data_IF_057721552700
#
_entry.id   IF_057721552700
#
_cell.length_a   1.000
_cell.length_b   1.000
_cell.length_c   1.000
_cell.angle_alpha   90.00
_cell.angle_beta   90.00
_cell.angle_gamma   90.00
#
_symmetry.space_group_name_H-M   'P 1'
#
loop_
_entity.id
_entity.type
_entity.pdbx_description
1 polymer ?
#
# COMPACT_ATOMS: atom_id res chain seq x y z
N UNK A 1 3.34 9.18 -43.07
CA UNK A 1 4.26 9.76 -42.10
C UNK A 1 5.38 10.58 -42.53
N UNK A 2 6.09 9.85 -43.89
CA UNK A 2 7.23 10.72 -44.17
C UNK A 2 7.09 12.16 -44.91
N UNK A 3 5.76 11.77 -45.70
CA UNK A 3 6.02 13.34 -46.98
C UNK A 3 5.39 14.78 -46.34
N UNK A 4 5.02 14.62 -44.85
CA UNK A 4 4.72 16.54 -44.38
C UNK A 4 5.80 16.90 -43.69
N UNK A 5 6.86 16.41 -43.12
CA UNK A 5 8.30 16.50 -42.84
C UNK A 5 8.58 18.05 -43.47
N UNK A 6 8.63 17.84 -44.71
CA UNK A 6 9.32 18.54 -45.73
C UNK A 6 9.05 20.15 -46.21
N UNK A 7 7.92 20.26 -45.26
CA UNK A 7 7.19 21.60 -45.81
C UNK A 7 7.51 22.97 -44.04
N UNK A 8 7.80 22.20 -43.08
CA UNK A 8 7.88 23.08 -42.04
C UNK A 8 9.27 23.71 -41.55
N UNK A 9 9.90 24.53 -41.27
CA UNK A 9 11.37 25.56 -40.72
C UNK A 9 11.86 24.79 -39.74
N UNK A 10 12.96 24.10 -39.83
CA UNK A 10 13.83 23.25 -38.78
C UNK A 10 13.73 24.27 -37.43
N UNK A 11 12.83 24.89 -37.13
CA UNK A 11 12.18 25.43 -35.65
C UNK A 11 11.36 25.12 -35.19
N UNK A 12 10.61 24.17 -35.96
CA UNK A 12 8.65 23.78 -35.55
C UNK A 12 9.34 22.32 -34.95
N UNK A 13 9.33 22.17 -33.36
CA UNK A 13 9.32 20.79 -33.36
C UNK A 13 7.96 20.70 -33.10
N UNK A 14 7.78 19.53 -33.96
CA UNK A 14 6.31 18.88 -34.17
C UNK A 14 6.49 18.07 -32.70
N UNK A 15 4.84 18.80 -31.71
CA UNK A 15 4.72 18.10 -30.69
C UNK A 15 3.90 16.66 -30.71
N UNK A 16 4.53 15.23 -30.60
CA UNK A 16 3.93 14.36 -30.67
C UNK A 16 3.25 14.47 -29.64
N UNK A 17 1.52 14.68 -29.05
CA UNK A 17 0.63 14.75 -28.77
C UNK A 17 0.66 13.43 -27.31
N UNK A 18 1.35 12.41 -28.12
CA UNK A 18 1.05 11.31 -27.15
C UNK A 18 2.19 10.86 -26.48
N UNK A 19 3.39 10.86 -26.97
CA UNK A 19 4.19 11.06 -26.47
C UNK A 19 4.69 12.26 -25.29
N UNK A 20 3.97 13.29 -25.78
CA UNK A 20 3.99 14.41 -24.37
C UNK A 20 2.77 14.28 -23.43
N UNK A 21 1.82 13.65 -23.50
CA UNK A 21 0.93 13.21 -22.72
C UNK A 21 1.66 12.05 -22.11
N UNK A 22 2.35 11.22 -22.35
CA UNK A 22 2.81 9.99 -21.69
C UNK A 22 3.71 10.42 -20.51
N UNK A 23 4.67 11.37 -21.26
CA UNK A 23 5.60 12.15 -20.24
C UNK A 23 5.33 13.13 -19.26
N UNK A 24 4.50 13.68 -19.65
CA UNK A 24 3.15 14.48 -18.52
C UNK A 24 2.59 13.92 -17.28
N UNK A 25 2.22 12.50 -17.88
CA UNK A 25 1.30 11.66 -16.83
C UNK A 25 2.89 10.70 -16.61
N UNK A 26 3.78 10.77 -16.41
CA UNK A 26 4.90 10.20 -15.82
C UNK A 26 5.19 10.93 -14.66
N UNK A 27 5.74 11.95 -15.38
CA UNK A 27 6.41 13.40 -14.29
C UNK A 27 5.07 13.93 -13.16
N UNK A 28 3.44 13.31 -13.42
CA UNK A 28 2.19 13.74 -12.69
C UNK A 28 2.65 12.46 -11.44
N UNK A 29 2.55 10.90 -11.80
CA UNK A 29 2.25 10.15 -10.90
C UNK A 29 3.50 9.47 -10.69
N UNK A 30 4.68 9.16 -11.32
CA UNK A 30 6.35 8.31 -11.12
C UNK A 30 7.01 9.29 -10.31
N UNK A 31 7.76 8.70 -10.06
CA UNK A 31 9.33 9.32 -9.55
C UNK A 31 10.03 9.59 -10.64
N UNK A 32 10.59 10.34 -10.40
CA UNK A 32 11.97 11.37 -10.79
C UNK A 32 12.96 10.46 -11.13
N UNK A 33 13.28 10.04 -12.68
CA UNK A 33 14.92 9.43 -12.67
C UNK A 33 16.01 10.02 -11.78
N UNK A 34 15.99 11.53 -11.79
CA UNK A 34 17.07 11.75 -11.00
C UNK A 34 17.03 11.60 -9.38
N UNK A 35 15.75 11.29 -9.09
CA UNK A 35 15.95 10.75 -7.88
C UNK A 35 16.17 9.43 -7.28
N UNK A 36 15.97 8.63 -8.81
CA UNK A 36 16.44 7.39 -8.35
C UNK A 36 17.81 7.11 -8.12
N UNK A 37 18.45 8.19 -9.30
CA UNK A 37 20.35 8.11 -9.56
C UNK A 37 20.34 8.52 -7.49
N UNK A 38 20.09 8.94 -7.33
CA UNK A 38 20.28 9.83 -5.73
C UNK A 38 20.30 8.72 -4.87
N UNK A 39 19.70 7.96 -5.22
CA UNK A 39 19.39 6.91 -3.42
C UNK A 39 20.19 5.23 -4.47
N UNK A 40 20.80 5.65 -5.39
CA UNK A 40 21.80 4.14 -6.00
C UNK A 40 21.99 2.88 -5.05
N UNK A 41 22.54 3.65 -4.17
CA UNK A 41 23.05 3.04 -3.33
C UNK A 41 22.17 2.30 -2.00
N UNK A 42 21.45 3.13 -2.18
CA UNK A 42 20.58 2.62 -0.68
C UNK A 42 19.38 1.19 -1.82
N UNK A 43 18.88 1.73 -3.01
CA UNK A 43 18.26 0.75 -3.68
C UNK A 43 19.01 -0.59 -4.09
N UNK A 44 20.39 -0.50 -3.57
CA UNK A 44 21.13 -1.60 -3.87
C UNK A 44 20.66 -2.83 -3.33
N UNK A 45 20.30 -2.78 -1.30
CA UNK A 45 19.69 -3.46 -0.66
C UNK A 45 18.99 -4.28 -0.80
N UNK A 46 18.81 -5.29 -0.46
CA UNK A 46 17.69 -6.36 -0.44
C UNK A 46 16.47 -5.72 0.10
N UNK A 47 15.43 -6.00 -0.49
CA UNK A 47 14.12 -5.52 -0.23
C UNK A 47 13.76 -4.27 0.27
N UNK A 48 14.15 -3.54 -0.41
CA UNK A 48 13.85 -1.97 -0.79
C UNK A 48 13.18 -1.14 -2.23
N UNK A 49 13.12 -0.27 -1.66
CA UNK A 49 12.82 0.75 -3.41
C UNK A 49 12.25 2.50 -2.87
N UNK A 50 12.07 2.54 -3.67
CA UNK A 50 11.45 3.97 -3.82
C UNK A 50 9.85 4.11 -4.44
N UNK A 51 9.07 5.17 -3.87
CA UNK A 51 7.60 5.14 -3.77
C UNK A 51 7.24 6.60 -4.30
N UNK A 52 6.17 7.10 -4.88
CA UNK A 52 6.01 8.55 -5.19
C UNK A 52 4.59 8.26 -4.06
N UNK A 53 4.13 8.76 -3.06
CA UNK A 53 2.58 8.81 -2.05
C UNK A 53 1.89 9.53 -2.79
N UNK A 54 1.15 9.64 -3.37
CA UNK A 54 -0.41 10.49 -4.06
C UNK A 54 -1.18 10.82 -3.02
N UNK A 55 -2.06 12.37 -3.39
CA UNK A 55 -2.83 12.19 -2.88
C UNK A 55 -4.34 11.75 -3.25
N UNK A 56 -4.99 11.75 -2.05
CA UNK A 56 -5.74 10.57 -2.50
C UNK A 56 -6.87 10.85 -3.52
N UNK A 57 -7.07 12.51 -4.06
CA UNK A 57 -7.56 12.62 -5.12
C UNK A 57 -6.94 12.13 -6.47
N UNK A 58 -5.74 11.86 -6.49
CA UNK A 58 -5.18 11.53 -7.59
C UNK A 58 -6.04 10.06 -8.05
N UNK A 59 -6.44 9.05 -7.07
CA UNK A 59 -6.92 7.89 -7.18
C UNK A 59 -8.49 8.23 -7.56
N UNK A 60 -9.05 9.36 -7.35
CA UNK A 60 -10.55 9.63 -7.45
C UNK A 60 -10.60 10.35 -8.84
N UNK A 61 -12.12 9.45 -9.62
CA UNK A 61 -12.39 10.08 -10.41
C UNK A 61 -12.79 11.38 -9.98
N UNK A 62 -12.54 12.26 -11.10
CA UNK A 62 -13.36 13.34 -10.93
C UNK A 62 -14.76 13.85 -11.76
N UNK A 63 -15.93 14.61 -10.81
CA UNK A 63 -17.32 14.29 -11.42
C UNK A 63 -17.24 15.39 -12.00
N UNK A 64 -18.05 15.10 -13.38
CA UNK A 64 -18.04 16.31 -14.51
C UNK A 64 -17.23 16.46 -15.38
N UNK A 65 -15.91 15.06 -15.23
CA UNK A 65 -15.66 15.54 -16.07
C UNK A 65 -15.61 14.10 -17.07
N UNK A 66 -15.12 14.65 -18.49
CA UNK A 66 -15.45 13.51 -19.39
C UNK A 66 -14.09 13.01 -19.69
N UNK A 67 -13.99 11.79 -18.79
CA UNK A 67 -12.91 11.24 -18.92
C UNK A 67 -12.85 10.08 -19.46
N UNK A 68 -12.11 9.30 -20.07
CA UNK A 68 -12.43 7.95 -21.00
C UNK A 68 -12.04 6.84 -20.14
N UNK A 69 -13.59 6.43 -19.88
CA UNK A 69 -13.77 5.16 -19.58
C UNK A 69 -12.75 3.72 -19.93
N UNK A 70 -12.14 3.62 -20.51
CA UNK A 70 -11.57 2.90 -20.95
C UNK A 70 -9.95 3.00 -21.35
N UNK A 71 -9.66 4.01 -20.49
CA UNK A 71 -7.61 4.36 -19.90
C UNK A 71 -8.07 4.08 -18.48
N UNK A 72 -6.80 2.84 -18.36
CA UNK A 72 -6.35 2.59 -17.08
C UNK A 72 -6.61 3.88 -15.82
N UNK A 73 -6.78 3.47 -14.59
CA UNK A 73 -7.14 4.11 -13.52
C UNK A 73 -5.72 4.42 -13.01
N UNK A 74 -5.10 5.39 -12.40
CA UNK A 74 -3.73 5.69 -11.88
C UNK A 74 -3.13 4.17 -11.08
N UNK A 75 -4.11 3.65 -10.27
CA UNK A 75 -3.55 2.56 -9.52
C UNK A 75 -3.77 1.43 -10.59
N UNK A 76 -3.69 1.44 -11.82
CA UNK A 76 -3.31 0.51 -12.75
C UNK A 76 -1.85 0.51 -13.59
N UNK A 77 -2.26 2.02 -13.53
CA UNK A 77 -0.81 2.51 -14.43
C UNK A 77 0.58 2.61 -13.48
N UNK A 78 0.17 2.86 -12.34
CA UNK A 78 1.21 3.27 -10.87
C UNK A 78 0.80 2.53 -9.64
N UNK A 79 0.68 1.10 -9.81
CA UNK A 79 0.67 0.07 -8.73
C UNK A 79 1.48 0.35 -7.58
N UNK A 80 0.57 0.03 -6.59
CA UNK A 80 1.56 0.31 -5.15
C UNK A 80 2.82 -0.58 -4.93
N UNK A 81 4.20 -0.09 -4.36
CA UNK A 81 5.33 -1.20 -4.97
C UNK A 81 4.86 -2.21 -3.83
N UNK A 82 5.35 -3.38 -4.52
CA UNK A 82 5.03 -5.14 -3.84
C UNK A 82 5.98 -4.99 -2.67
N UNK A 83 5.79 -5.75 -1.29
CA UNK A 83 6.41 -6.08 -0.26
C UNK A 83 6.57 -7.11 0.02
N UNK A 84 6.41 -8.33 -0.83
CA UNK A 84 6.42 -9.37 -0.28
C UNK A 84 6.14 -10.71 -1.35
N UNK A 85 6.52 -11.46 -1.47
CA UNK A 85 6.10 -12.36 -2.59
C UNK A 85 4.67 -12.56 -3.19
N UNK A 86 4.54 -12.46 -4.15
CA UNK A 86 3.06 -12.97 -4.68
C UNK A 86 2.68 -14.67 -3.85
N UNK A 87 1.68 -14.89 -4.32
CA UNK A 87 1.16 -16.01 -4.44
C UNK A 87 -0.07 -16.03 -5.08
N UNK A 88 0.14 -16.80 -6.59
CA UNK A 88 -0.91 -16.20 -7.50
C UNK A 88 -1.61 -15.00 -7.68
N UNK A 89 -2.35 -14.79 -7.70
CA UNK A 89 -3.01 -13.38 -7.58
C UNK A 89 -3.13 -12.60 -6.67
N UNK A 90 -2.31 -13.06 -5.69
CA UNK A 90 -2.36 -12.04 -4.22
C UNK A 90 -1.03 -11.42 -4.32
N UNK A 91 -0.60 -10.49 -3.89
CA UNK A 91 0.68 -9.88 -4.24
C UNK A 91 0.72 -8.45 -2.86
N UNK A 92 1.15 -9.00 -1.99
CA UNK A 92 1.38 -7.76 -0.77
C UNK A 92 1.83 -6.45 -1.45
N UNK A 93 1.30 -5.23 -1.20
CA UNK A 93 1.49 -4.42 -1.54
C UNK A 93 1.71 -3.27 -0.10
N UNK A 94 2.47 -2.14 0.06
CA UNK A 94 2.45 -0.99 0.55
C UNK A 94 1.81 0.11 -0.17
N UNK A 95 0.50 -0.05 -0.27
CA UNK A 95 -0.57 0.71 -0.33
C UNK A 95 -1.09 1.88 0.75
N UNK A 96 -0.16 2.92 0.50
CA UNK A 96 0.06 4.21 1.24
C UNK A 96 -0.49 5.14 0.30
N UNK A 97 -1.29 6.33 0.95
CA UNK A 97 -1.62 7.54 -0.25
C UNK A 97 -1.42 9.04 1.39
N UNK A 98 -1.40 10.39 0.67
CA UNK A 98 -2.04 11.24 1.81
C UNK A 98 -3.08 11.43 1.99
N UNK A 99 -3.55 11.71 2.56
CA UNK A 99 -5.18 12.20 3.28
C UNK A 99 -5.09 13.30 4.47
N UNK A 100 -5.35 14.43 3.43
CA UNK A 100 -4.79 16.04 4.02
C UNK A 100 -3.20 15.98 3.90
N UNK A 101 -2.92 16.14 5.16
CA UNK A 101 -1.13 15.91 5.50
C UNK A 101 -0.29 14.49 6.35
N UNK A 102 -1.54 13.78 6.10
CA UNK A 102 -1.12 12.57 7.00
C UNK A 102 -0.92 11.49 5.66
N UNK A 103 0.35 10.94 5.69
CA UNK A 103 0.24 9.14 5.44
C UNK A 103 -0.92 8.14 6.15
N UNK A 104 -1.44 8.02 5.46
CA UNK A 104 -2.70 6.51 5.50
C UNK A 104 -2.32 5.69 4.28
N UNK A 105 -2.13 4.07 5.14
CA UNK A 105 -2.61 2.86 4.73
C UNK A 105 -4.09 2.96 3.90
N UNK A 106 -4.16 2.59 3.15
CA UNK A 106 -5.19 2.38 1.84
C UNK A 106 -5.49 0.90 2.09
N UNK A 107 -6.43 0.41 3.10
CA UNK A 107 -6.53 -1.00 3.05
C UNK A 107 -7.61 -1.41 1.78
N UNK A 108 -7.25 -2.43 1.33
CA UNK A 108 -8.48 -3.20 0.55
C UNK A 108 -9.41 -4.14 1.39
N UNK A 109 -10.45 -4.34 0.97
CA UNK A 109 -11.47 -5.56 1.95
C UNK A 109 -11.29 -5.21 3.61
N UNK A 110 -10.89 -6.05 3.98
CA UNK A 110 -10.60 -6.56 5.22
C UNK A 110 -8.87 -6.30 6.12
N UNK A 111 -8.18 -5.76 4.83
CA UNK A 111 -6.86 -5.59 5.29
C UNK A 111 -6.78 -4.11 6.29
N UNK A 112 -6.05 -3.99 6.79
CA UNK A 112 -5.69 -3.32 8.24
C UNK A 112 -4.18 -3.19 8.33
N UNK A 113 -3.64 -2.25 9.26
CA UNK A 113 -2.62 -1.96 9.50
C UNK A 113 -2.11 -1.09 10.14
N UNK A 114 -1.35 -1.01 10.76
CA UNK A 114 -0.67 0.84 11.83
C UNK A 114 0.54 1.44 11.13
N UNK A 115 0.76 2.41 11.22
CA UNK A 115 2.19 3.06 11.04
C UNK A 115 2.23 3.92 12.50
N UNK A 116 3.64 3.86 12.81
CA UNK A 116 4.23 5.20 13.98
C UNK A 116 5.55 5.98 13.46
N UNK A 117 5.56 7.11 13.33
CA UNK A 117 7.02 7.77 12.95
C UNK A 117 7.85 7.76 14.31
N UNK A 118 8.76 7.08 13.80
CA UNK A 118 9.42 6.93 14.45
C UNK A 118 11.07 7.21 15.31
N UNK A 119 10.95 8.73 14.48
CA UNK A 119 11.30 10.19 14.67
C UNK A 119 12.67 10.09 13.16
N UNK A 120 13.93 10.75 14.03
CA UNK A 120 15.25 10.49 12.31
C UNK A 120 15.65 9.37 12.67
N UNK A 121 15.65 8.07 12.02
CA UNK A 121 15.97 7.22 11.88
C UNK A 121 16.55 6.55 10.35
N UNK A 122 17.64 6.40 9.96
CA UNK A 122 18.17 5.75 8.67
C UNK A 122 17.67 4.88 8.56
N UNK A 123 17.36 4.31 7.47
CA UNK A 123 16.86 2.84 7.42
C UNK A 123 17.64 1.82 7.14
N UNK A 124 18.58 1.92 6.89
CA UNK A 124 19.92 1.25 7.01
C UNK A 124 19.84 0.50 8.64
N UNK A 125 20.10 1.48 9.74
CA UNK A 125 19.66 0.85 11.22
C UNK A 125 19.09 0.15 11.31
N UNK A 126 17.73 0.08 10.48
CA UNK A 126 16.52 -0.93 10.69
C UNK A 126 16.97 -2.07 10.39
N UNK A 127 16.66 -2.80 11.66
CA UNK A 127 16.42 -4.60 11.30
C UNK A 127 15.42 -5.53 11.58
N UNK A 128 14.96 -6.86 11.47
CA UNK A 128 13.76 -7.18 11.59
C UNK A 128 13.93 -7.69 13.37
N UNK A 129 14.40 -7.59 13.94
CA UNK A 129 14.66 -7.69 15.36
C UNK A 129 14.11 -6.33 16.21
N UNK A 130 14.22 -4.85 15.33
CA UNK A 130 13.60 -3.68 15.81
C UNK A 130 14.53 -3.48 16.94
N UNK A 131 15.79 -3.58 16.64
CA UNK A 131 16.59 -2.94 18.01
C UNK A 131 16.76 -1.62 18.22
N UNK A 132 16.66 -0.85 17.29
CA UNK A 132 17.08 0.53 17.66
C UNK A 132 15.33 0.93 17.94
N UNK A 133 14.50 0.72 18.60
CA UNK A 133 12.97 1.26 19.09
C UNK A 133 13.22 0.94 20.53
N UNK A 134 11.91 1.54 21.07
CA UNK A 134 11.75 1.59 22.26
C UNK A 134 10.94 0.07 22.49
N UNK A 135 11.34 -0.35 23.79
CA UNK A 135 10.65 -1.65 24.02
C UNK A 135 9.10 -2.15 24.05
N UNK A 136 8.14 -0.31 24.03
CA UNK A 136 6.98 -1.16 24.24
C UNK A 136 6.55 -1.09 22.55
N UNK A 137 7.03 -0.11 21.45
CA UNK A 137 7.01 -0.28 20.09
C UNK A 137 7.58 -1.15 19.56
N UNK A 138 8.85 -1.80 19.98
CA UNK A 138 9.12 -3.04 19.38
C UNK A 138 8.59 -4.80 19.85
N UNK A 139 8.22 -4.10 20.97
CA UNK A 139 7.51 -5.78 21.78
C UNK A 139 6.27 -5.31 20.75
N UNK A 140 5.15 -4.71 20.59
CA UNK A 140 3.85 -4.32 19.58
C UNK A 140 4.03 -5.07 18.64
N UNK A 141 5.27 -4.17 18.03
CA UNK A 141 4.84 -4.81 16.17
C UNK A 141 5.70 -6.01 16.09
N UNK A 142 5.98 -7.05 17.33
CA UNK A 142 6.71 -8.19 16.85
C UNK A 142 5.67 -9.13 17.22
N UNK A 143 5.24 -9.02 18.67
CA UNK A 143 4.46 -9.91 19.32
C UNK A 143 2.56 -9.63 19.28
N UNK A 144 1.93 -8.39 17.90
CA UNK A 144 1.04 -8.85 17.66
C UNK A 144 0.01 -9.99 17.12
N UNK A 145 -0.60 -10.00 17.52
CA UNK A 145 -1.64 -11.43 16.99
C UNK A 145 -2.67 -11.00 16.21
N UNK A 146 -3.43 -10.99 14.74
CA UNK A 146 -4.37 -10.34 14.46
C UNK A 146 -5.61 -11.57 15.28
N UNK A 147 -6.53 -11.36 15.47
CA UNK A 147 -7.59 -12.31 15.41
C UNK A 147 -7.99 -13.27 14.34
N UNK A 148 -8.29 -14.55 14.54
CA UNK A 148 -8.88 -15.56 13.51
C UNK A 148 -10.43 -15.27 12.91
N UNK A 149 -10.74 -14.79 13.55
CA UNK A 149 -12.10 -14.80 12.67
C UNK A 149 -12.40 -13.74 12.15
N UNK A 150 -13.19 -13.61 11.03
CA UNK A 150 -13.46 -12.17 10.18
C UNK A 150 -13.99 -11.22 10.78
N UNK A 151 -14.68 -10.99 11.54
CA UNK A 151 -15.58 -10.28 12.73
C UNK A 151 -14.57 -9.71 13.04
N UNK A 152 -13.66 -10.45 13.90
CA UNK A 152 -13.02 -9.97 14.95
C UNK A 152 -11.73 -9.12 13.97
N UNK A 153 -11.04 -9.39 12.90
CA UNK A 153 -10.29 -8.59 12.13
C UNK A 153 -11.14 -7.58 11.79
N UNK A 154 -12.64 -7.71 11.29
CA UNK A 154 -13.10 -6.20 11.22
C UNK A 154 -13.30 -5.67 12.29
N UNK A 155 -13.80 -5.33 13.40
CA UNK A 155 -13.20 -5.19 14.76
C UNK A 155 -12.10 -4.33 15.30
N UNK A 156 -11.06 -5.33 14.27
CA UNK A 156 -9.61 -4.64 14.81
C UNK A 156 -8.99 -3.89 14.08
N UNK A 157 -9.23 -4.01 12.31
CA UNK A 157 -9.25 -2.98 11.72
C UNK A 157 -9.77 -1.50 11.62
N UNK A 158 -11.12 -1.70 12.40
CA UNK A 158 -11.89 -0.20 13.04
C UNK A 158 -10.92 0.34 14.42
N UNK A 159 -10.27 -0.66 14.80
CA UNK A 159 -9.65 -0.11 16.25
C UNK A 159 -9.13 0.45 15.80
N UNK A 160 -7.67 -0.11 14.99
CA UNK A 160 -6.81 1.28 14.21
C UNK A 160 -7.23 1.97 13.41
N UNK A 161 -8.13 2.13 12.59
CA UNK A 161 -8.85 3.21 11.64
C UNK A 161 -9.28 4.44 12.71
N UNK A 162 -9.86 4.11 13.87
CA UNK A 162 -10.60 4.99 14.79
C UNK A 162 -9.68 5.65 15.62
N UNK A 163 -8.98 4.76 15.84
CA UNK A 163 -8.27 4.80 17.66
C UNK A 163 -9.06 4.37 18.66
N UNK A 164 -10.40 4.13 18.52
CA UNK A 164 -10.60 3.76 20.17
C UNK A 164 -10.60 2.15 20.37
N UNK A 165 -11.35 2.18 21.70
CA UNK A 165 -10.91 1.03 22.24
C UNK A 165 -9.19 0.35 22.04
N UNK A 166 -8.20 1.12 21.92
CA UNK A 166 -7.03 0.80 21.99
C UNK A 166 -6.53 0.79 23.73
N UNK A 167 -6.88 0.12 24.60
CA UNK A 167 -6.61 0.04 25.94
C UNK A 167 -5.74 -1.07 26.16
N UNK A 168 -4.34 -1.11 25.38
CA UNK A 168 -3.32 -2.41 25.30
C UNK A 168 -2.11 -2.24 26.55
N UNK A 169 -2.78 -1.52 27.48
CA UNK A 169 -1.69 -1.00 28.20
C UNK A 169 -0.34 -0.64 27.43
N UNK A 170 -0.87 -0.08 26.57
CA UNK A 170 0.54 1.26 25.96
C UNK A 170 0.68 2.22 26.82
N UNK A 171 1.73 3.40 26.11
CA UNK A 171 1.66 4.60 26.10
C UNK A 171 1.61 5.15 25.18
N UNK A 172 1.33 4.43 23.66
CA UNK A 172 1.02 5.05 23.11
C UNK A 172 0.03 4.58 22.02
N UNK A 173 -1.41 4.93 21.29
CA UNK A 173 -2.33 4.68 20.18
C UNK A 173 -1.10 4.70 18.95
N UNK A 174 -1.69 3.43 18.15
CA UNK A 174 -1.09 3.19 16.72
C UNK A 174 -2.46 2.99 16.12
N UNK A 175 -2.37 4.20 15.17
CA UNK A 175 -3.50 4.36 13.82
C UNK A 175 -2.96 3.55 12.56
N UNK A 176 -4.06 3.13 11.72
CA UNK A 176 -3.76 3.54 10.19
C UNK A 176 -2.98 4.59 9.12
N UNK A 177 -2.87 5.94 10.08
CA UNK A 177 -2.14 7.02 9.32
C UNK A 177 -1.62 7.70 10.58
N UNK A 178 -0.34 8.45 9.89
CA UNK A 178 0.74 9.33 10.71
C UNK A 178 0.78 10.69 10.31
N UNK A 179 1.13 11.51 10.58
CA UNK A 179 1.72 13.02 10.27
C UNK A 179 2.52 12.84 9.41
N UNK A 180 2.80 13.10 7.95
CA UNK A 180 3.62 13.22 7.21
C UNK A 180 4.74 14.26 7.44
N UNK A 181 5.82 14.16 7.83
CA UNK A 181 7.21 14.78 8.12
C UNK A 181 8.15 14.78 7.03
N UNK A 182 8.66 15.85 6.81
CA UNK A 182 9.74 15.61 5.57
C UNK A 182 11.32 14.55 6.63
N UNK A 183 12.02 13.64 6.35
CA UNK A 183 13.38 13.32 6.88
C UNK A 183 12.88 12.58 8.32
N UNK A 184 11.84 12.12 8.33
CA UNK A 184 11.12 11.02 8.83
C UNK A 184 11.03 9.74 9.00
N UNK A 185 10.98 9.10 9.79
CA UNK A 185 11.04 7.55 9.49
C UNK A 185 9.97 6.90 10.29
N UNK A 186 9.44 6.05 9.77
CA UNK A 186 7.81 5.41 10.14
C UNK A 186 8.39 3.82 9.95
N UNK A 187 7.65 3.23 10.47
CA UNK A 187 7.67 1.79 11.06
C UNK A 187 5.92 1.21 10.60
N UNK A 188 5.60 0.39 9.69
CA UNK A 188 4.96 -0.19 9.29
C UNK A 188 4.07 -1.67 9.44
N UNK A 189 3.10 -1.48 9.94
CA UNK A 189 3.17 -3.70 9.98
C UNK A 189 1.70 -3.33 9.70
N UNK A 190 1.77 -3.92 8.29
CA UNK A 190 0.58 -4.18 7.43
C UNK A 190 0.25 -5.65 6.92
N UNK A 191 -1.48 -6.35 7.48
CA UNK A 191 -1.76 -7.54 7.13
C UNK A 191 -2.89 -7.13 6.41
N UNK A 192 -2.77 -7.83 5.36
CA UNK A 192 -3.14 -8.21 3.85
C UNK A 192 -3.83 -9.72 3.53
N UNK A 193 -5.55 -9.64 2.83
CA UNK A 193 -5.91 -10.90 3.02
C UNK A 193 -6.51 -11.20 1.44
N UNK A 194 -6.76 -11.69 0.77
CA UNK A 194 -7.58 -12.36 -0.37
C UNK A 194 -8.45 -13.11 -0.24
N UNK A 195 -9.72 -12.15 0.29
CA UNK A 195 -10.62 -13.06 0.17
C UNK A 195 -11.48 -13.40 -1.00
N UNK A 196 -11.88 -14.49 -0.60
CA UNK A 196 -12.65 -15.25 -2.15
C UNK A 196 -13.70 -14.49 -2.90
N UNK A 197 -13.97 -14.20 -4.13
CA UNK A 197 -15.32 -13.61 -4.33
C UNK A 197 -16.19 -13.89 -3.73
N UNK A 198 -16.88 -15.10 -3.73
CA UNK A 198 -17.93 -15.63 -2.99
C UNK A 198 -18.69 -14.88 -1.59
N UNK A 199 -17.07 -14.60 -0.82
CA UNK A 199 -17.39 -13.85 0.76
C UNK A 199 -17.53 -12.14 0.07
N UNK A 200 -16.66 -11.71 -0.60
CA UNK A 200 -16.73 -10.34 -0.75
C UNK A 200 -17.70 -9.79 -1.19
N UNK A 201 -18.41 -10.69 -2.62
CA UNK A 201 -19.74 -10.25 -3.00
C UNK A 201 -21.02 -10.66 -2.52
N UNK A 202 -21.03 -11.47 -1.31
CA UNK A 202 -22.15 -12.27 -0.57
C UNK A 202 -22.79 -13.11 -1.43
N UNK A 203 -22.50 -13.87 -2.59
CA UNK A 203 -23.27 -14.20 -3.14
C UNK A 203 -23.44 -16.00 -2.56
N UNK A 204 -24.61 -16.24 -2.83
CA UNK A 204 -25.46 -17.59 -2.45
C UNK A 204 -24.63 -18.80 -3.01
N UNK A 205 -24.18 -19.48 -1.75
CA UNK A 205 -23.30 -20.77 -2.45
C UNK A 205 -24.14 -22.12 -3.18
N UNK A 206 -24.45 -21.97 -4.30
CA UNK A 206 -24.89 -23.55 -5.06
C UNK A 206 -24.26 -25.29 -4.81
N UNK A 207 -24.98 -26.00 -4.30
CA UNK A 207 -24.78 -27.46 -4.21
C UNK A 207 -23.49 -28.11 -4.61
N UNK A 208 -23.02 -27.34 -6.09
CA UNK A 208 -22.09 -27.49 -7.25
C UNK A 208 -20.96 -27.44 -6.91
N UNK A 209 -20.24 -26.50 -5.33
CA UNK A 209 -19.10 -25.51 -5.35
C UNK A 209 -18.17 -26.63 -4.36
N UNK A 210 -17.79 -27.85 -4.18
CA UNK A 210 -16.76 -28.66 -3.53
C UNK A 210 -15.63 -27.96 -3.69
N UNK A 211 -15.37 -27.58 -4.79
CA UNK A 211 -13.61 -26.55 -5.02
C UNK A 211 -13.63 -25.27 -4.19
N UNK A 212 -14.91 -24.77 -3.78
CA UNK A 212 -15.03 -23.48 -3.21
C UNK A 212 -14.65 -23.75 -1.51
N UNK A 213 -14.92 -24.83 -1.03
CA UNK A 213 -14.38 -25.53 0.28
C UNK A 213 -12.99 -25.31 0.72
N UNK A 214 -12.28 -25.77 -0.32
CA UNK A 214 -10.97 -25.96 -0.77
C UNK A 214 -10.21 -24.35 -1.03
N UNK A 215 -10.59 -23.47 -1.27
CA UNK A 215 -10.50 -22.40 -1.44
C UNK A 215 -11.10 -21.77 -0.08
N UNK A 216 -11.80 -21.38 0.69
CA UNK A 216 -11.90 -21.21 2.35
C UNK A 216 -10.98 -21.46 3.16
N UNK A 217 -10.11 -22.90 2.62
CA UNK A 217 -8.88 -23.27 3.44
C UNK A 217 -7.65 -22.48 3.93
N UNK A 218 -7.64 -22.31 2.29
CA UNK A 218 -6.26 -21.41 2.01
C UNK A 218 -6.37 -20.02 1.69
N UNK A 219 -6.58 -18.85 2.70
CA UNK A 219 -6.94 -17.76 2.24
C UNK A 219 -5.33 -17.18 1.95
N UNK A 220 -4.95 -16.43 0.81
CA UNK A 220 -3.85 -16.22 0.63
C UNK A 220 -3.56 -14.96 1.81
N UNK A 221 -2.91 -15.01 2.14
CA UNK A 221 -2.49 -13.35 3.24
C UNK A 221 -1.00 -13.40 3.88
N UNK A 222 -0.71 -12.21 4.07
CA UNK A 222 0.45 -11.37 4.28
C UNK A 222 0.18 -10.91 5.63
N UNK A 223 1.58 -10.71 5.98
CA UNK A 223 2.03 -9.75 7.51
C UNK A 223 3.54 -9.27 7.76
N UNK A 224 3.52 -8.38 6.95
CA UNK A 224 4.81 -7.32 6.68
C UNK A 224 5.33 -6.41 7.60
N UNK A 225 6.31 -6.12 7.86
CA UNK A 225 6.61 -5.43 8.98
C UNK A 225 7.84 -4.22 7.52
N UNK A 226 7.37 -3.12 7.92
CA UNK A 226 8.43 -2.45 6.51
C UNK A 226 8.53 -0.97 7.18
N UNK A 227 9.56 -0.50 7.14
CA UNK A 227 9.78 1.01 7.18
C UNK A 227 9.68 1.40 6.21
N UNK A 228 9.55 2.71 6.31
CA UNK A 228 9.95 4.14 5.11
C UNK A 228 10.17 5.47 6.09
N UNK A 229 10.90 5.99 4.83
CA UNK A 229 11.40 7.74 5.35
C UNK A 229 11.06 8.59 3.72
N UNK A 230 10.48 9.54 4.51
CA UNK A 230 9.77 10.61 4.07
C UNK A 230 10.71 11.09 3.13
N UNK A 231 11.50 11.44 1.90
CA UNK A 231 12.88 12.31 1.89
C UNK A 231 12.65 13.43 1.06
N UNK A 232 11.73 13.50 0.14
CA UNK A 232 10.82 14.92 -0.26
C UNK A 232 9.47 14.99 -0.21
N UNK A 233 8.80 16.19 -0.32
CA UNK A 233 7.63 16.83 -0.08
C UNK A 233 7.65 17.67 -1.40
N UNK A 234 6.64 17.43 -2.41
CA UNK A 234 6.27 18.04 -3.86
C UNK A 234 5.46 18.89 -3.75
N UNK A 235 5.19 19.99 -4.38
CA UNK A 235 4.30 21.20 -4.65
C UNK A 235 3.25 20.83 -4.34
N UNK A 236 3.01 19.45 -5.01
CA UNK A 236 1.60 19.18 -5.10
C UNK A 236 1.16 18.07 -3.85
N UNK A 237 1.47 18.14 -2.99
CA UNK A 237 1.05 17.77 -1.66
C UNK A 237 1.89 16.03 -1.43
N UNK A 238 2.45 15.63 -2.99
CA UNK A 238 2.95 14.58 -2.85
C UNK A 238 4.19 14.23 -1.91
N UNK A 239 4.52 12.79 -1.69
CA UNK A 239 5.82 12.61 -1.32
C UNK A 239 6.67 11.77 -1.85
N UNK A 240 7.88 11.91 -2.04
CA UNK A 240 8.86 10.55 -1.93
C UNK A 240 9.58 9.82 -0.83
N UNK A 241 9.34 8.45 -0.92
CA UNK A 241 9.18 7.93 0.14
C UNK A 241 10.32 6.98 -0.82
N UNK A 242 11.33 6.17 0.64
CA UNK A 242 12.33 5.74 0.61
C UNK A 242 11.71 4.09 1.23
N UNK A 243 11.32 3.27 1.12
CA UNK A 243 10.95 1.84 1.55
C UNK A 243 11.80 0.87 1.79
N UNK A 244 11.79 0.01 3.31
CA UNK A 244 12.54 -1.42 3.21
C UNK A 244 11.45 -2.60 4.15
N UNK A 245 11.36 -3.18 2.96
CA UNK A 245 10.61 -4.84 4.32
C UNK A 245 12.04 -4.96 5.19
N UNK A 246 11.50 -5.07 6.70
CA UNK A 246 12.76 -5.63 8.02
C UNK A 246 12.51 -6.62 8.20
N UNK A 247 11.12 -7.27 8.08
CA UNK A 247 10.51 -8.67 8.45
C UNK A 247 9.24 -9.55 7.96
N UNK A 248 9.14 -10.82 7.43
CA UNK A 248 8.06 -10.97 7.18
C UNK A 248 7.54 -12.59 8.35
N UNK A 249 6.25 -12.29 9.03
CA UNK A 249 5.83 -13.08 10.25
C UNK A 249 4.98 -13.69 9.65
N UNK A 250 4.63 -14.79 10.16
CA UNK A 250 4.04 -15.85 10.08
C UNK A 250 2.10 -15.30 9.58
N UNK A 251 2.18 -15.55 8.46
CA UNK A 251 0.93 -15.29 7.31
C UNK A 251 -0.59 -16.00 8.02
N UNK A 252 -0.91 -14.81 8.74
CA UNK A 252 -2.56 -14.43 9.21
C UNK A 252 -3.71 -15.61 8.89
N UNK A 253 -4.32 -16.59 9.31
CA UNK A 253 -5.72 -17.59 8.94
C UNK A 253 -6.73 -16.94 9.79
N UNK A 254 -8.00 -17.31 8.82
CA UNK A 254 -9.03 -17.02 8.97
C UNK A 254 -10.03 -18.56 8.97
N UNK A 255 -10.19 -18.59 10.04
CA UNK A 255 -11.24 -20.40 10.88
C UNK A 255 -12.43 -20.09 10.72
N UNK A 256 -12.89 -19.22 10.24
CA UNK A 256 -14.49 -19.32 9.92
C UNK A 256 -15.13 -18.75 9.09
N UNK A 257 -14.60 -18.89 7.99
CA UNK A 257 -14.93 -18.03 6.34
C UNK A 257 -15.54 -19.21 5.86
N UNK A 258 -15.99 -20.53 6.25
CA UNK A 258 -17.20 -20.87 5.70
C UNK A 258 -18.18 -20.71 6.28
N UNK A 259 -18.50 -20.02 7.26
CA UNK A 259 -19.98 -19.46 7.85
C UNK A 259 -20.32 -18.94 7.30
N UNK A 260 -20.10 -18.42 6.69
CA UNK A 260 -20.52 -17.31 5.70
C UNK A 260 -20.84 -17.61 4.26
N UNK A 261 -20.34 -18.79 3.65
CA UNK A 261 -20.75 -19.75 2.76
C UNK A 261 -22.00 -20.25 2.95
N UNK A 262 -22.51 -20.98 4.18
CA UNK A 262 -23.32 -21.83 4.56
C UNK A 262 -24.81 -20.82 4.76
N UNK A 263 -24.59 -19.74 4.86
CA UNK A 263 -25.96 -18.79 4.97
C UNK A 263 -26.84 -18.77 6.92
N UNK A 264 -25.86 -19.40 7.87
CA UNK A 264 -25.86 -19.10 9.44
C UNK A 264 -25.44 -17.42 9.73
N UNK A 265 -26.57 -16.86 9.17
CA UNK A 265 -26.68 -14.92 9.50
C UNK A 265 -26.77 -15.02 11.38
#
# INVERSE_FOLDING_TARGET
MQAAQKRFPDNIKFINPQEDAATLDRFAYDIDSQEKQIYTQFLQLPNTGIFRVLPDSAYRRRPNTLQNRLQPSVIERYPFPSVGEGKGDFTPSLALKMIDDNFQLFPQGIDYGFIVNIGDVPLEKLDGRLQTLDLSTRDFFLNYQPPRELKALQVDRRRFITGKNQNWQQSQIYLSGAKAEVNKTYLVRSLQFQLPEIISERQPVRRQNSRIRQQLTEVPSSDTIIAFRAVRRRPDGSYTILWRVLNQLPAPQINDLEKYVIGDW
#
